data_IF_020388677167
#
_entry.id   IF_020388677167
#
_cell.length_a   1.000
_cell.length_b   1.000
_cell.length_c   1.000
_cell.angle_alpha   90.00
_cell.angle_beta   90.00
_cell.angle_gamma   90.00
#
_symmetry.space_group_name_H-M   'P 1'
#
loop_
_entity.id
_entity.type
_entity.pdbx_description
1 polymer ?
#
# COMPACT_ATOMS: atom_id res chain seq x y z
N UNK A 1 37.40 -5.69 22.27
CA UNK A 1 36.70 -6.97 21.84
C UNK A 1 35.28 -6.42 22.03
N UNK A 2 34.62 -6.47 21.09
CA UNK A 2 32.97 -6.12 21.18
C UNK A 2 32.52 -7.43 20.48
N UNK A 3 31.60 -8.11 21.32
CA UNK A 3 30.64 -9.46 20.79
C UNK A 3 29.55 -9.17 20.35
N UNK A 4 29.80 -9.18 19.25
CA UNK A 4 28.58 -9.24 18.24
C UNK A 4 27.40 -10.30 18.43
N UNK A 5 26.11 -9.58 18.71
CA UNK A 5 24.80 -10.08 19.59
C UNK A 5 24.83 -10.70 17.78
N UNK A 6 24.12 -12.50 18.26
CA UNK A 6 23.97 -12.83 17.02
C UNK A 6 22.31 -12.62 16.80
N UNK A 7 22.14 -13.11 15.45
CA UNK A 7 20.57 -13.03 15.63
C UNK A 7 19.48 -13.88 16.45
N UNK A 8 18.80 -13.38 17.24
CA UNK A 8 17.50 -13.72 18.30
C UNK A 8 17.04 -15.17 17.60
N UNK A 9 16.99 -16.49 17.85
CA UNK A 9 16.64 -17.27 17.23
C UNK A 9 15.07 -17.54 16.69
N UNK A 10 14.92 -18.44 15.66
CA UNK A 10 13.44 -18.91 15.13
C UNK A 10 13.14 -19.54 16.17
N UNK A 11 11.66 -19.02 16.68
CA UNK A 11 10.79 -20.11 17.51
C UNK A 11 10.52 -21.44 17.29
N UNK A 12 10.08 -22.28 17.63
CA UNK A 12 9.81 -23.21 17.51
C UNK A 12 8.68 -23.27 16.07
N UNK A 13 9.50 -23.97 14.93
CA UNK A 13 8.26 -24.26 13.98
C UNK A 13 6.94 -25.03 14.49
N UNK A 14 5.77 -24.74 14.66
CA UNK A 14 4.62 -25.15 14.49
C UNK A 14 4.47 -26.30 13.64
N UNK A 15 4.45 -27.75 13.60
CA UNK A 15 4.26 -28.51 12.48
C UNK A 15 2.46 -28.05 12.62
N UNK A 16 2.60 -27.13 11.32
CA UNK A 16 1.13 -27.09 10.86
C UNK A 16 0.97 -28.08 10.10
N UNK A 17 -0.14 -28.94 10.48
CA UNK A 17 -1.44 -29.87 9.90
C UNK A 17 -1.43 -29.16 8.53
N UNK A 18 -2.11 -30.54 7.57
CA UNK A 18 -2.58 -30.28 6.22
C UNK A 18 -3.01 -28.32 6.03
N UNK A 19 -2.91 -28.06 5.02
CA UNK A 19 -3.59 -26.83 4.89
C UNK A 19 -4.68 -27.33 3.37
N UNK A 20 -6.28 -27.03 3.74
CA UNK A 20 -6.91 -26.79 2.81
C UNK A 20 -7.14 -25.69 2.16
N UNK A 21 -7.05 -25.88 0.80
CA UNK A 21 -7.68 -24.73 -0.42
C UNK A 21 -8.59 -24.84 -0.65
N UNK A 22 -9.48 -23.63 -1.10
CA UNK A 22 -10.94 -23.28 -1.47
C UNK A 22 -10.67 -22.21 -2.39
N UNK A 23 -11.13 -22.20 -3.94
CA UNK A 23 -11.18 -20.96 -4.20
C UNK A 23 -12.91 -20.63 -4.54
N UNK A 24 -12.82 -19.42 -5.04
CA UNK A 24 -14.06 -18.45 -5.24
C UNK A 24 -13.68 -17.58 -6.78
N UNK A 25 -14.87 -17.63 -8.06
CA UNK A 25 -14.14 -17.25 -9.23
C UNK A 25 -14.99 -16.29 -9.32
N UNK A 26 -16.12 -16.12 -8.39
CA UNK A 26 -17.10 -15.21 -8.36
C UNK A 26 -17.05 -13.54 -7.51
N UNK A 27 -17.73 -12.57 -8.00
CA UNK A 27 -17.98 -11.77 -6.43
C UNK A 27 -18.32 -12.23 -5.64
N UNK A 28 -19.48 -13.49 -5.45
CA UNK A 28 -20.02 -13.72 -4.30
C UNK A 28 -19.07 -14.69 -3.14
N UNK A 29 -17.86 -14.83 -3.61
CA UNK A 29 -16.44 -15.44 -2.61
C UNK A 29 -16.51 -14.03 -1.80
N UNK A 30 -16.34 -12.80 -2.01
CA UNK A 30 -16.21 -11.52 -1.40
C UNK A 30 -16.98 -11.59 -0.11
N UNK A 31 -18.84 -11.60 -0.66
CA UNK A 31 -19.65 -11.77 0.55
C UNK A 31 -19.41 -13.04 1.75
N UNK A 32 -19.44 -14.09 0.93
CA UNK A 32 -18.94 -15.50 1.66
C UNK A 32 -17.98 -15.55 2.72
N UNK A 33 -17.13 -14.71 2.33
CA UNK A 33 -14.87 -14.36 2.96
C UNK A 33 -15.30 -13.51 4.03
N UNK A 34 -16.14 -12.53 3.91
CA UNK A 34 -16.39 -11.30 4.37
C UNK A 34 -15.79 -11.51 6.06
N UNK A 35 -16.86 -12.33 6.60
CA UNK A 35 -16.51 -12.36 8.43
C UNK A 35 -15.05 -12.77 8.74
N UNK A 36 -15.06 -14.14 8.23
CA UNK A 36 -13.82 -14.43 8.53
C UNK A 36 -12.46 -13.86 7.87
N UNK A 37 -12.63 -12.89 6.29
CA UNK A 37 -11.50 -11.87 6.04
C UNK A 37 -11.43 -10.82 6.92
N UNK A 38 -11.86 -10.39 7.32
CA UNK A 38 -11.99 -9.29 8.42
C UNK A 38 -11.16 -9.75 10.07
N UNK A 39 -11.87 -11.10 10.62
CA UNK A 39 -11.12 -11.91 11.46
C UNK A 39 -9.53 -12.20 11.26
N UNK A 40 -9.30 -12.54 10.03
CA UNK A 40 -8.24 -12.75 9.91
C UNK A 40 -7.25 -11.28 9.58
N UNK A 41 -7.83 -9.99 9.02
CA UNK A 41 -6.98 -8.74 9.07
C UNK A 41 -6.54 -8.66 10.32
N UNK A 42 -7.21 -9.22 11.16
CA UNK A 42 -6.88 -8.75 12.77
C UNK A 42 -5.81 -9.51 13.73
N UNK A 43 -5.02 -10.87 12.72
CA UNK A 43 -4.27 -11.59 13.16
C UNK A 43 -3.11 -11.76 12.17
N UNK A 44 -2.95 -11.22 10.91
CA UNK A 44 -2.38 -11.06 10.33
C UNK A 44 -1.04 -10.76 10.45
N UNK A 45 0.06 -11.52 9.64
CA UNK A 45 1.14 -11.37 9.93
C UNK A 45 1.97 -10.17 9.73
N UNK A 46 1.54 -9.42 8.46
CA UNK A 46 2.23 -8.14 8.19
C UNK A 46 0.90 -6.93 7.94
N UNK A 47 0.93 -5.95 8.26
CA UNK A 47 -0.06 -5.10 8.01
C UNK A 47 -0.53 -4.53 6.51
N UNK A 48 -1.16 -4.94 6.04
CA UNK A 48 -1.39 -4.18 4.59
C UNK A 48 -2.80 -3.81 4.17
N UNK A 49 -3.02 -2.62 4.15
CA UNK A 49 -4.22 -1.87 3.79
C UNK A 49 -4.80 -2.52 2.30
N UNK A 50 -3.76 -2.70 1.48
CA UNK A 50 -4.19 -3.47 -0.14
C UNK A 50 -4.62 -4.27 0.20
N UNK A 51 -4.49 -5.37 1.00
CA UNK A 51 -4.76 -6.95 1.75
C UNK A 51 -6.24 -6.88 1.86
N UNK A 52 -6.84 -5.54 2.78
CA UNK A 52 -8.60 -5.51 3.47
C UNK A 52 -9.10 -6.03 2.21
N UNK A 53 -10.53 -6.32 3.19
CA UNK A 53 -11.59 -7.32 1.96
C UNK A 53 -12.09 -5.99 1.22
N UNK A 54 -12.24 -4.77 1.94
CA UNK A 54 -12.89 -3.33 1.45
C UNK A 54 -11.82 -2.92 0.19
N UNK A 55 -10.49 -3.09 0.53
CA UNK A 55 -9.80 -2.93 -0.65
C UNK A 55 -10.02 -3.58 -1.91
N UNK A 56 -9.26 -4.68 -1.92
CA UNK A 56 -9.92 -5.99 -2.50
C UNK A 56 -11.23 -6.29 -3.40
N UNK A 57 -11.88 -5.97 -2.59
CA UNK A 57 -13.83 -5.96 -3.59
C UNK A 57 -14.27 -4.94 -3.88
N UNK A 58 -13.85 -3.69 -3.49
CA UNK A 58 -13.73 -2.59 -4.11
C UNK A 58 -13.15 -2.53 -5.51
N UNK A 59 -11.92 -3.07 -5.55
CA UNK A 59 -10.89 -3.01 -6.88
C UNK A 59 -11.54 -3.32 -7.80
N UNK A 60 -12.06 -4.76 -7.57
CA UNK A 60 -12.56 -6.23 -8.45
C UNK A 60 -13.89 -5.87 -8.82
N UNK A 61 -14.78 -4.63 -7.67
CA UNK A 61 -16.04 -3.94 -8.83
C UNK A 61 -15.60 -3.06 -9.62
N UNK A 62 -14.72 -2.04 -9.72
CA UNK A 62 -14.86 -0.98 -10.11
C UNK A 62 -13.75 -1.13 -11.47
N UNK A 63 -12.49 -2.09 -10.99
CA UNK A 63 -11.14 -2.12 -12.14
C UNK A 63 -11.33 -3.53 -12.15
N UNK A 64 -11.54 -4.45 -11.57
CA UNK A 64 -11.44 -5.93 -12.09
C UNK A 64 -11.63 -6.64 -13.33
N UNK A 65 -12.40 -5.89 -13.88
CA UNK A 65 -12.38 -5.51 -15.70
C UNK A 65 -12.46 -7.00 -16.12
N UNK A 66 -12.07 -7.84 -17.08
CA UNK A 66 -12.50 -9.04 -17.47
C UNK A 66 -11.37 -10.37 -17.17
N UNK A 67 -11.03 -9.97 -16.01
CA UNK A 67 -10.09 -10.89 -15.59
C UNK A 67 -10.97 -11.83 -14.95
N UNK A 68 -10.06 -13.47 -14.89
CA UNK A 68 -10.53 -14.75 -14.03
C UNK A 68 -10.40 -13.60 -12.71
N UNK A 69 -11.47 -14.03 -12.14
CA UNK A 69 -10.89 -13.67 -9.97
C UNK A 69 -10.41 -15.34 -10.10
N UNK A 70 -9.99 -15.23 -8.90
CA UNK A 70 -9.26 -16.51 -8.05
C UNK A 70 -9.25 -16.02 -7.07
N UNK A 71 -9.99 -16.22 -6.17
CA UNK A 71 -9.91 -15.72 -4.92
C UNK A 71 -9.75 -16.76 -3.72
N UNK A 72 -8.38 -16.90 -3.17
CA UNK A 72 -7.61 -18.54 -2.84
C UNK A 72 -7.85 -18.42 -1.49
N UNK A 73 -8.83 -19.18 -0.62
CA UNK A 73 -8.58 -19.16 0.74
C UNK A 73 -8.12 -20.67 1.31
N UNK A 74 -7.30 -20.48 2.30
CA UNK A 74 -6.43 -21.31 2.71
C UNK A 74 -7.22 -21.35 4.36
N UNK A 75 -7.23 -22.86 4.71
CA UNK A 75 -7.68 -23.32 5.52
C UNK A 75 -6.64 -24.40 6.61
N UNK A 76 -6.73 -24.28 7.76
CA UNK A 76 -6.17 -25.35 8.76
C UNK A 76 -7.27 -25.70 10.10
N UNK A 77 -7.55 -26.71 9.70
CA UNK A 77 -8.55 -27.32 10.93
C UNK A 77 -10.05 -26.93 10.63
N UNK A 78 -10.61 -26.24 9.03
CA UNK A 78 -11.29 -25.66 8.74
C UNK A 78 -11.42 -24.12 9.29
N UNK A 79 -10.81 -23.56 9.86
CA UNK A 79 -10.28 -21.97 10.28
C UNK A 79 -9.73 -21.45 8.86
N UNK A 80 -9.88 -20.13 8.63
CA UNK A 80 -9.06 -19.62 7.51
C UNK A 80 -7.66 -18.74 8.24
N UNK A 81 -6.69 -19.14 7.54
CA UNK A 81 -5.42 -18.78 8.33
C UNK A 81 -4.28 -18.18 6.65
N UNK A 82 -5.22 -18.18 5.74
CA UNK A 82 -4.33 -17.50 5.02
C UNK A 82 -5.37 -17.01 3.69
N UNK A 83 -5.14 -16.19 2.79
CA UNK A 83 -5.96 -15.76 1.68
C UNK A 83 -5.15 -15.16 0.78
N UNK A 84 -5.14 -15.85 -0.63
CA UNK A 84 -4.49 -15.01 -1.84
C UNK A 84 -5.30 -14.14 -2.37
N UNK A 85 -6.04 -13.10 -2.54
CA UNK A 85 -6.27 -12.70 -3.67
C UNK A 85 -5.76 -12.05 -4.97
N UNK A 86 -6.88 -13.22 -5.97
CA UNK A 86 -5.76 -13.44 -7.55
C UNK A 86 -6.78 -13.27 -8.42
N UNK A 87 -6.26 -13.06 -9.70
CA UNK A 87 -6.99 -12.99 -10.83
C UNK A 87 -5.78 -13.68 -12.04
N UNK A 88 -6.64 -13.91 -12.68
CA UNK A 88 -5.45 -14.97 -13.94
C UNK A 88 -5.79 -14.28 -15.27
N UNK A 89 -5.11 -13.69 -15.71
CA UNK A 89 -5.23 -12.85 -17.32
C UNK A 89 -4.38 -13.84 -18.50
N UNK A 90 -4.20 -13.80 -19.64
CA UNK A 90 -3.00 -13.90 -20.60
C UNK A 90 -2.08 -12.93 -21.05
N UNK A 91 -0.83 -12.95 -20.77
CA UNK A 91 0.58 -12.33 -21.22
C UNK A 91 1.26 -12.97 -22.32
N UNK A 92 1.09 -12.56 -23.04
CA UNK A 92 2.22 -13.44 -23.78
C UNK A 92 1.53 -14.48 -24.60
N UNK A 93 0.47 -15.62 -24.64
CA UNK A 93 0.01 -16.46 -24.95
C UNK A 93 0.14 -17.10 -23.88
N UNK A 94 0.82 -17.02 -22.43
CA UNK A 94 0.36 -17.74 -21.19
C UNK A 94 -0.42 -17.46 -20.54
N UNK A 95 -1.33 -18.43 -19.52
CA UNK A 95 -1.85 -17.46 -18.23
C UNK A 95 -0.75 -17.08 -17.50
N UNK A 96 -1.38 -16.18 -17.48
CA UNK A 96 -0.62 -15.47 -15.79
C UNK A 96 -1.53 -15.58 -14.31
N UNK A 97 -0.66 -14.95 -13.29
CA UNK A 97 -1.47 -14.76 -12.31
C UNK A 97 -0.74 -14.16 -10.97
N UNK A 98 -1.71 -12.88 -11.04
CA UNK A 98 -1.72 -11.77 -10.29
C UNK A 98 -2.16 -11.63 -8.88
N UNK A 99 -1.97 -10.82 -8.31
CA UNK A 99 -2.75 -10.47 -6.74
C UNK A 99 -3.59 -9.62 -7.50
N UNK A 100 -4.55 -9.27 -6.78
CA UNK A 100 -5.86 -8.77 -7.14
C UNK A 100 -5.32 -7.06 -6.20
N UNK A 101 -6.08 -5.94 -6.72
CA UNK A 101 -5.58 -4.78 -6.42
C UNK A 101 -4.94 -4.25 -7.57
N UNK A 102 -4.38 -4.59 -8.71
CA UNK A 102 -3.97 -4.43 -9.98
C UNK A 102 -2.54 -3.57 -9.94
N UNK A 103 -2.13 -3.57 -10.98
CA UNK A 103 -0.74 -2.75 -10.85
C UNK A 103 -0.78 -1.26 -10.86
N UNK A 104 -1.96 -0.56 -10.97
CA UNK A 104 -2.40 0.59 -10.92
C UNK A 104 -2.52 1.90 -9.76
N UNK A 105 -3.12 0.86 -8.79
CA UNK A 105 -3.80 1.59 -7.86
C UNK A 105 -3.55 0.91 -6.72
N UNK A 106 -2.72 0.26 -6.29
CA UNK A 106 -2.27 -0.96 -5.57
C UNK A 106 -0.59 -1.08 -4.99
N UNK A 107 -0.45 -0.45 -4.02
CA UNK A 107 1.42 -0.43 -3.95
C UNK A 107 2.08 -1.36 -2.98
N UNK A 108 1.26 -2.59 -2.55
CA UNK A 108 1.59 -3.50 -1.71
C UNK A 108 0.86 -4.89 -2.03
N UNK A 109 1.14 -5.46 -2.71
CA UNK A 109 0.92 -6.57 -2.95
C UNK A 109 1.30 -8.00 -2.06
N UNK A 110 0.40 -9.04 -1.84
CA UNK A 110 0.95 -10.26 -1.06
C UNK A 110 -0.10 -11.44 -0.54
N UNK A 111 -0.37 -12.24 0.68
CA UNK A 111 -1.23 -12.70 1.39
C UNK A 111 -1.22 -11.94 2.42
N UNK A 112 -2.56 -11.91 2.62
CA UNK A 112 -3.32 -12.10 4.27
C UNK A 112 -3.21 -13.37 4.46
N UNK A 113 -2.34 -13.19 5.43
CA UNK A 113 -1.92 -14.59 6.54
C UNK A 113 -1.57 -13.97 7.84
N UNK A 114 -1.64 -15.21 8.76
CA UNK A 114 -2.15 -15.38 10.24
C UNK A 114 0.01 -15.65 10.40
N UNK A 115 0.13 -15.28 11.31
CA UNK A 115 1.20 -15.11 11.95
C UNK A 115 1.57 -16.64 12.05
N UNK A 116 2.70 -17.70 11.66
CA UNK A 116 3.40 -18.50 11.86
C UNK A 116 2.63 -19.69 10.52
N UNK A 117 1.24 -19.28 9.95
CA UNK A 117 1.22 -20.03 8.62
C UNK A 117 1.79 -19.55 7.38
N UNK A 118 2.51 -18.84 7.16
CA UNK A 118 3.32 -18.02 6.31
C UNK A 118 3.86 -18.97 5.20
N UNK A 119 4.89 -19.86 5.70
CA UNK A 119 5.48 -20.95 4.87
C UNK A 119 4.41 -22.19 4.10
N UNK A 120 3.49 -22.24 5.21
CA UNK A 120 2.27 -23.78 5.00
C UNK A 120 1.33 -22.99 4.00
N UNK A 121 1.25 -21.50 3.76
CA UNK A 121 -0.05 -21.00 2.88
C UNK A 121 1.24 -20.73 1.58
N UNK A 122 2.08 -20.27 1.55
CA UNK A 122 3.01 -20.15 0.58
C UNK A 122 3.25 -21.51 -0.20
N UNK A 123 3.55 -22.93 0.33
CA UNK A 123 3.20 -23.84 -0.19
C UNK A 123 2.33 -24.62 -0.71
N UNK A 124 1.43 -23.80 0.24
CA UNK A 124 0.03 -24.68 -0.80
C UNK A 124 -0.74 -23.79 -1.82
N UNK A 125 0.18 -22.17 -1.93
CA UNK A 125 -0.57 -21.56 -3.02
C UNK A 125 0.23 -22.03 -4.04
N UNK A 126 1.63 -22.49 -4.52
CA UNK A 126 2.49 -23.18 -5.25
C UNK A 126 2.04 -24.23 -5.24
N UNK A 127 1.37 -25.56 -4.70
CA UNK A 127 0.55 -26.09 -5.03
C UNK A 127 -0.28 -26.46 -5.83
N UNK A 128 -1.46 -25.37 -5.47
CA UNK A 128 -2.77 -25.02 -6.11
C UNK A 128 -2.38 -24.80 -7.31
N UNK A 129 -1.27 -23.66 -8.06
CA UNK A 129 -0.80 -22.98 -8.65
C UNK A 129 -0.19 -24.26 -10.22
N UNK A 130 0.07 -25.22 -9.41
CA UNK A 130 1.26 -26.44 -10.22
C UNK A 130 -0.31 -27.31 -11.15
N UNK A 131 -1.14 -27.07 -10.62
CA UNK A 131 -2.63 -27.63 -11.46
C UNK A 131 -2.58 -27.28 -12.90
N UNK A 132 -2.29 -26.04 -12.75
CA UNK A 132 -2.43 -25.15 -14.11
C UNK A 132 -1.40 -25.20 -15.21
N UNK A 133 -1.61 -26.24 -17.00
CA UNK A 133 -0.54 -26.15 -17.19
C UNK A 133 0.38 -24.97 -17.79
N UNK A 134 1.31 -25.04 -17.70
CA UNK A 134 2.10 -23.25 -18.24
C UNK A 134 1.83 -22.59 -17.77
N UNK A 135 1.01 -22.34 -16.47
CA UNK A 135 1.19 -21.25 -15.54
C UNK A 135 2.59 -20.70 -14.84
N UNK A 136 2.22 -18.93 -15.29
CA UNK A 136 3.38 -18.22 -14.52
C UNK A 136 2.68 -17.24 -13.86
N UNK A 137 3.66 -17.52 -12.28
CA UNK A 137 3.26 -16.10 -11.21
C UNK A 137 3.94 -15.23 -11.44
N UNK A 138 3.51 -14.34 -11.80
CA UNK A 138 3.66 -12.39 -12.46
C UNK A 138 3.55 -11.42 -11.45
N UNK A 139 4.45 -11.88 -10.18
CA UNK A 139 3.56 -10.70 -8.85
C UNK A 139 4.69 -9.65 -8.58
N UNK A 140 3.63 -8.62 -8.75
CA UNK A 140 4.51 -7.27 -8.72
C UNK A 140 4.56 -6.70 -6.99
N UNK A 141 5.13 -5.64 -7.28
CA UNK A 141 5.20 -4.77 -5.37
C UNK A 141 5.07 -5.34 -4.39
N UNK A 142 6.01 -6.62 -4.54
CA UNK A 142 6.13 -7.74 -3.09
C UNK A 142 6.84 -6.73 -2.16
N UNK A 143 6.89 -6.71 -0.71
CA UNK A 143 7.78 -6.05 -0.22
C UNK A 143 9.28 -6.75 0.15
N UNK A 144 10.05 -6.64 -0.09
CA UNK A 144 11.69 -7.14 -0.28
C UNK A 144 11.79 -8.01 1.09
N UNK A 145 11.27 -7.26 2.36
CA UNK A 145 11.06 -7.56 3.78
C UNK A 145 9.92 -8.62 4.24
N UNK A 146 9.37 -8.95 3.29
CA UNK A 146 7.69 -8.94 3.81
C UNK A 146 7.74 -10.51 3.63
N UNK A 147 6.36 -11.19 4.26
CA UNK A 147 5.91 -12.57 4.65
C UNK A 147 5.82 -13.20 3.54
N UNK A 148 5.38 -12.78 2.81
CA UNK A 148 5.14 -13.36 1.30
C UNK A 148 6.07 -13.66 0.12
N UNK A 149 6.73 -13.05 -0.39
CA UNK A 149 8.20 -13.32 -0.64
C UNK A 149 9.05 -14.28 -0.21
N UNK A 150 9.09 -14.42 1.06
CA UNK A 150 9.88 -15.08 2.14
C UNK A 150 9.37 -16.86 1.64
N UNK A 151 8.19 -16.70 1.71
CA UNK A 151 7.39 -18.20 1.55
C UNK A 151 7.13 -18.68 0.14
N UNK A 152 6.82 -17.77 -0.53
CA UNK A 152 6.64 -18.17 -2.15
C UNK A 152 8.19 -18.63 -2.57
N UNK A 153 9.52 -17.78 -2.12
CA UNK A 153 10.84 -18.02 -2.29
C UNK A 153 11.43 -19.31 -2.10
N UNK A 154 11.00 -19.47 -0.49
CA UNK A 154 10.94 -20.27 -0.12
C UNK A 154 10.71 -22.00 -0.16
N UNK A 155 9.13 -22.08 -0.68
CA UNK A 155 8.31 -23.07 -1.48
C UNK A 155 9.20 -23.44 -2.58
N UNK A 156 9.22 -21.70 -3.39
CA UNK A 156 9.66 -22.64 -4.99
C UNK A 156 11.18 -23.34 -4.97
N UNK A 157 11.74 -22.94 -3.67
CA UNK A 157 13.12 -23.53 -3.59
C UNK A 157 12.96 -24.96 -3.24
N UNK A 158 11.61 -25.02 -1.89
CA UNK A 158 12.06 -26.55 -1.63
C UNK A 158 11.39 -28.15 -2.69
N UNK A 159 10.48 -26.76 -3.82
CA UNK A 159 9.66 -27.80 -4.63
C UNK A 159 10.67 -27.86 -6.03
N UNK A 160 11.66 -27.17 -6.10
CA UNK A 160 13.24 -27.25 -7.26
C UNK A 160 12.30 -26.66 -8.27
N UNK A 161 11.72 -25.17 -8.20
CA UNK A 161 11.15 -24.96 -9.21
C UNK A 161 12.09 -23.23 -9.22
N UNK A 162 12.34 -22.98 -10.95
CA UNK A 162 12.56 -21.77 -11.09
C UNK A 162 11.90 -20.36 -10.76
N UNK A 163 12.54 -19.67 -10.19
CA UNK A 163 12.01 -18.22 -9.65
C UNK A 163 13.10 -17.16 -10.14
N UNK A 164 12.39 -16.00 -9.95
CA UNK A 164 13.48 -14.82 -10.15
C UNK A 164 12.80 -13.50 -9.58
N UNK A 165 14.02 -12.90 -9.22
CA UNK A 165 13.03 -11.69 -7.75
C UNK A 165 14.04 -10.59 -8.26
N UNK A 166 13.40 -9.36 -9.01
CA UNK A 166 14.07 -8.37 -9.45
C UNK A 166 13.10 -7.04 -8.90
N UNK A 167 14.46 -6.15 -8.21
CA UNK A 167 13.64 -4.71 -7.91
C UNK A 167 13.39 -4.09 -8.81
N UNK A 168 12.14 -3.64 -8.78
CA UNK A 168 10.53 -3.25 -9.49
C UNK A 168 10.90 -1.65 -8.88
N UNK A 169 10.54 -1.42 -7.43
CA UNK A 169 9.84 -0.20 -6.94
C UNK A 169 10.84 0.25 -5.67
N UNK A 170 10.70 1.34 -5.20
CA UNK A 170 11.02 1.91 -3.77
C UNK A 170 9.93 2.05 -3.46
N UNK A 171 9.63 2.38 -1.99
CA UNK A 171 8.81 2.75 -1.17
C UNK A 171 8.85 3.26 -0.14
N UNK A 172 9.77 4.93 0.00
CA UNK A 172 10.49 5.66 1.25
C UNK A 172 9.92 5.68 2.49
N UNK A 173 9.74 5.41 3.42
CA UNK A 173 9.14 5.69 4.70
C UNK A 173 10.10 6.48 5.64
N UNK A 174 9.43 6.76 6.56
CA UNK A 174 10.19 7.89 7.72
C UNK A 174 9.39 7.22 9.24
N UNK A 175 10.10 6.63 10.12
CA UNK A 175 9.97 6.06 11.56
C UNK A 175 9.91 7.81 12.25
N UNK A 176 8.95 7.55 12.88
CA UNK A 176 8.32 8.92 13.92
C UNK A 176 8.78 9.33 14.48
N UNK A 177 9.12 10.26 15.04
CA UNK A 177 9.76 10.26 16.82
C UNK A 177 8.75 10.98 17.57
N UNK A 178 8.45 11.04 18.84
CA UNK A 178 7.52 11.13 19.83
C UNK A 178 7.47 12.70 19.54
N UNK A 179 8.15 13.31 18.96
CA UNK A 179 7.70 15.38 18.61
C UNK A 179 8.29 15.74 17.95
N UNK A 180 8.05 16.68 17.00
CA UNK A 180 8.47 17.42 15.92
C UNK A 180 9.36 17.87 15.80
N UNK A 181 9.86 18.73 16.61
CA UNK A 181 11.87 18.81 16.95
C UNK A 181 13.03 17.99 17.40
N UNK A 182 12.30 16.99 17.61
CA UNK A 182 13.09 15.76 17.37
C UNK A 182 12.85 15.55 15.99
N UNK A 183 11.82 15.31 15.23
CA UNK A 183 12.27 14.81 13.74
C UNK A 183 12.83 16.10 12.97
N UNK A 184 12.58 17.38 13.17
CA UNK A 184 13.09 18.19 12.50
C UNK A 184 15.16 18.56 12.64
N UNK A 185 15.20 17.81 14.08
CA UNK A 185 16.39 17.66 14.32
C UNK A 185 17.36 16.73 13.55
N UNK A 186 16.37 15.73 13.38
CA UNK A 186 17.16 14.56 12.74
C UNK A 186 17.13 15.03 11.03
N UNK A 187 16.93 15.60 10.32
CA UNK A 187 17.09 16.41 9.33
C UNK A 187 18.29 16.54 8.91
N UNK A 188 18.69 16.10 7.29
CA UNK A 188 20.02 17.34 7.27
C UNK A 188 20.03 18.74 7.17
N UNK A 189 21.20 19.63 7.46
CA UNK A 189 21.11 20.88 7.64
C UNK A 189 20.80 21.42 6.69
N UNK A 190 20.75 20.99 5.21
CA UNK A 190 20.26 21.76 4.66
C UNK A 190 18.56 21.67 4.19
N UNK A 191 18.24 20.18 4.07
CA UNK A 191 16.88 19.90 4.36
C UNK A 191 16.13 20.73 5.19
N UNK A 192 16.53 20.37 6.68
CA UNK A 192 16.17 21.29 7.78
C UNK A 192 15.91 23.01 7.46
N UNK A 193 16.99 23.67 6.89
CA UNK A 193 16.90 25.01 6.46
C UNK A 193 15.80 25.15 5.22
N UNK A 194 15.62 24.57 4.62
CA UNK A 194 14.97 24.63 3.10
C UNK A 194 13.54 24.31 3.44
N UNK A 195 13.25 22.99 4.22
CA UNK A 195 11.54 23.32 4.84
C UNK A 195 11.36 24.34 5.91
N UNK A 196 12.17 24.71 6.70
CA UNK A 196 11.63 26.41 7.70
C UNK A 196 11.78 27.30 6.56
N UNK A 197 12.41 27.43 5.45
CA UNK A 197 12.10 28.90 4.68
C UNK A 197 10.95 28.32 3.87
N UNK A 198 10.40 27.15 3.31
CA UNK A 198 9.86 27.34 2.59
C UNK A 198 8.18 27.37 3.18
N UNK A 199 8.05 26.79 4.74
CA UNK A 199 7.05 27.21 5.46
C UNK A 199 7.31 28.51 5.83
N UNK A 200 7.61 29.00 6.16
CA UNK A 200 8.21 30.77 6.55
C UNK A 200 7.69 31.71 5.41
N UNK A 201 8.43 31.10 3.88
CA UNK A 201 7.54 31.87 2.71
C UNK A 201 6.07 31.72 2.09
N UNK A 202 5.64 30.57 2.49
CA UNK A 202 3.95 30.51 2.29
C UNK A 202 3.47 31.46 3.67
N UNK A 203 3.75 31.20 4.41
CA UNK A 203 3.24 32.33 5.76
C UNK A 203 3.10 33.41 5.19
N UNK A 204 4.33 34.48 4.86
CA UNK A 204 4.38 35.54 4.56
C UNK A 204 4.02 35.81 2.98
N UNK A 205 3.63 34.82 2.12
CA UNK A 205 2.74 35.22 1.10
C UNK A 205 1.38 35.48 1.02
N UNK A 206 0.99 35.23 2.74
CA UNK A 206 -0.69 35.52 2.95
C UNK A 206 -1.11 34.48 4.13
N UNK A 207 -0.50 33.50 4.21
CA UNK A 207 -0.58 32.53 5.27
C UNK A 207 -1.32 31.16 4.86
N UNK A 208 -1.52 29.97 5.69
CA UNK A 208 -2.63 29.31 4.72
C UNK A 208 -2.65 28.36 6.24
N UNK A 209 -3.66 27.74 5.97
CA UNK A 209 -4.82 26.61 6.30
C UNK A 209 -4.17 25.27 5.88
N UNK A 210 -4.97 24.17 6.69
CA UNK A 210 -4.78 22.75 6.46
C UNK A 210 -6.57 22.49 6.90
N UNK A 211 -7.24 21.70 5.78
CA UNK A 211 -8.60 21.19 6.75
C UNK A 211 -8.51 19.58 6.38
N UNK A 212 -9.19 19.07 7.18
CA UNK A 212 -9.43 17.55 6.95
C UNK A 212 -10.53 17.09 6.55
N UNK A 213 -11.43 16.59 5.65
CA UNK A 213 -12.52 16.21 4.80
C UNK A 213 -13.18 15.70 5.96
N UNK A 214 -14.15 15.63 5.85
CA UNK A 214 -15.79 15.15 6.69
C UNK A 214 -16.55 14.21 5.59
N UNK A 215 -17.62 13.72 6.32
CA UNK A 215 -18.76 12.88 5.23
C UNK A 215 -19.17 14.00 4.89
N UNK A 216 -19.63 14.68 5.32
CA UNK A 216 -20.71 16.32 4.60
C UNK A 216 -19.83 16.78 3.33
N UNK A 217 -18.58 16.98 3.13
CA UNK A 217 -17.41 17.21 2.22
C UNK A 217 -16.80 16.95 1.81
N UNK A 218 -16.64 14.96 1.76
CA UNK A 218 -16.36 14.10 1.06
C UNK A 218 -15.96 14.36 -0.83
N UNK A 219 -17.38 14.62 -0.90
CA UNK A 219 -17.84 14.12 -2.68
C UNK A 219 -16.78 15.76 -3.35
N UNK A 220 -17.24 16.60 -2.79
CA UNK A 220 -16.49 17.76 -2.71
C UNK A 220 -14.79 18.01 -2.57
N UNK A 221 -14.45 17.68 -1.82
CA UNK A 221 -12.75 17.67 -1.64
C UNK A 221 -12.13 16.45 -2.46
N UNK A 222 -12.76 15.79 -2.78
CA UNK A 222 -12.57 14.81 -3.60
C UNK A 222 -11.99 14.86 -4.77
N UNK A 223 -12.82 15.73 -5.58
CA UNK A 223 -12.95 16.44 -7.11
C UNK A 223 -12.42 17.51 -7.08
N UNK A 224 -12.13 18.02 -5.60
CA UNK A 224 -10.94 19.39 -5.62
C UNK A 224 -9.20 18.37 -5.64
N UNK A 225 -9.62 17.48 -5.27
CA UNK A 225 -8.18 16.37 -5.02
C UNK A 225 -7.81 16.21 -6.62
N UNK A 226 -9.00 15.57 -7.24
CA UNK A 226 -8.47 15.16 -8.67
C UNK A 226 -8.59 16.65 -9.24
N UNK A 227 -8.82 17.49 -9.43
CA UNK A 227 -8.51 18.88 -10.05
C UNK A 227 -6.83 18.94 -9.77
N UNK A 228 -6.38 19.07 -8.63
CA UNK A 228 -4.80 19.49 -8.15
C UNK A 228 -4.47 18.11 -8.45
N UNK A 229 -4.67 16.92 -8.21
CA UNK A 229 -3.93 15.67 -8.82
C UNK A 229 -3.47 15.92 -10.26
N UNK A 230 -4.56 16.31 -11.18
CA UNK A 230 -4.18 15.88 -12.65
C UNK A 230 -3.22 17.31 -13.31
N UNK A 231 -3.54 18.45 -12.34
CA UNK A 231 -3.17 19.74 -13.11
C UNK A 231 -1.39 19.40 -12.25
N UNK A 232 -1.23 18.93 -11.74
CA UNK A 232 -0.16 18.69 -10.97
C UNK A 232 1.14 18.01 -11.97
N UNK A 233 1.02 17.61 -12.91
CA UNK A 233 1.69 16.69 -13.81
C UNK A 233 1.16 15.72 -15.24
N UNK A 234 1.39 15.30 -16.20
CA UNK A 234 0.55 15.21 -17.24
C UNK A 234 0.48 13.59 -17.10
N UNK A 235 1.64 12.85 -16.43
CA UNK A 235 1.39 11.62 -15.93
C UNK A 235 -0.03 11.47 -15.17
N UNK A 236 -0.13 12.36 -14.11
CA UNK A 236 -1.10 11.99 -12.91
C UNK A 236 -2.51 12.36 -13.63
N UNK A 237 -2.01 13.25 -14.61
CA UNK A 237 -3.50 13.37 -15.31
C UNK A 237 -4.09 12.50 -15.95
N UNK A 238 -3.69 11.34 -16.94
CA UNK A 238 -3.48 10.29 -17.73
C UNK A 238 -4.26 9.57 -16.77
N UNK A 239 -3.39 9.31 -15.56
CA UNK A 239 -3.68 8.44 -14.52
C UNK A 239 -5.24 8.20 -13.87
N UNK A 240 -6.20 9.70 -13.86
CA UNK A 240 -7.33 9.74 -13.21
C UNK A 240 -7.96 9.39 -14.55
N UNK A 241 -8.31 8.58 -14.77
CA UNK A 241 -9.28 7.92 -16.18
C UNK A 241 -10.66 8.24 -15.16
N UNK A 242 -11.99 7.73 -15.86
CA UNK A 242 -12.98 7.74 -15.14
C UNK A 242 -13.33 6.45 -14.40
N UNK A 243 -12.79 5.38 -14.92
CA UNK A 243 -12.99 4.37 -13.82
C UNK A 243 -12.08 4.37 -12.47
N UNK A 244 -10.77 4.77 -12.81
CA UNK A 244 -10.16 5.13 -11.28
C UNK A 244 -10.42 6.04 -10.58
N UNK A 245 -11.38 7.13 -10.95
CA UNK A 245 -12.14 7.99 -10.05
C UNK A 245 -13.34 7.67 -9.44
N UNK A 246 -14.31 6.41 -10.35
CA UNK A 246 -15.03 5.64 -9.81
C UNK A 246 -14.59 4.77 -8.42
N UNK A 247 -13.80 4.43 -8.58
CA UNK A 247 -13.15 3.71 -7.62
C UNK A 247 -12.69 4.57 -6.25
N UNK A 248 -12.33 5.55 -6.47
CA UNK A 248 -11.98 6.38 -5.43
C UNK A 248 -12.72 6.78 -4.65
N UNK A 249 -13.88 7.45 -5.73
CA UNK A 249 -15.58 7.80 -4.91
C UNK A 249 -16.21 6.88 -4.07
N UNK A 250 -15.91 5.81 -4.32
CA UNK A 250 -16.46 4.12 -3.74
C UNK A 250 -15.42 3.65 -2.63
N UNK A 251 -14.03 3.57 -2.92
CA UNK A 251 -13.16 3.37 -1.56
C UNK A 251 -13.13 4.34 -0.34
N UNK A 252 -13.00 5.79 -1.03
CA UNK A 252 -12.73 6.84 -0.39
C UNK A 252 -14.20 6.77 1.01
N UNK A 253 -15.23 6.42 0.52
CA UNK A 253 -16.27 6.68 1.22
C UNK A 253 -16.28 5.18 2.32
N UNK A 254 -16.03 4.38 1.94
CA UNK A 254 -16.20 3.18 3.38
C UNK A 254 -14.77 3.35 4.09
N UNK A 255 -13.52 3.85 3.28
CA UNK A 255 -12.16 4.52 4.36
C UNK A 255 -12.92 5.34 5.16
N UNK A 256 -13.76 5.86 5.35
CA UNK A 256 -14.07 7.37 5.57
C UNK A 256 -15.00 6.34 7.06
N UNK A 257 -15.42 5.84 6.49
CA UNK A 257 -16.42 5.04 7.57
C UNK A 257 -15.65 4.12 8.45
N UNK A 258 -14.74 3.75 8.22
CA UNK A 258 -13.87 2.76 9.10
C UNK A 258 -13.05 4.04 9.34
N UNK A 259 -12.88 4.99 9.50
CA UNK A 259 -11.65 6.17 10.28
C UNK A 259 -10.17 6.23 9.65
N UNK A 260 -10.48 5.35 8.44
CA UNK A 260 -8.88 5.03 7.75
C UNK A 260 -8.50 6.27 6.58
N UNK A 261 -9.61 6.99 6.05
CA UNK A 261 -9.18 8.02 5.26
C UNK A 261 -8.88 9.47 5.73
N UNK A 262 -7.74 9.73 5.46
CA UNK A 262 -6.71 11.01 5.47
C UNK A 262 -6.64 11.67 3.73
N UNK A 263 -7.73 12.46 3.93
CA UNK A 263 -7.60 13.27 2.54
C UNK A 263 -7.54 14.60 3.14
N UNK A 264 -6.37 15.51 3.34
CA UNK A 264 -5.96 16.61 3.38
C UNK A 264 -6.10 18.02 2.17
N UNK A 265 -6.34 19.18 2.50
CA UNK A 265 -6.59 20.10 1.78
C UNK A 265 -5.69 21.14 2.41
N UNK A 266 -4.46 21.86 1.57
CA UNK A 266 -3.90 23.34 2.12
C UNK A 266 -4.43 24.33 1.71
N UNK A 267 -4.90 25.69 2.29
CA UNK A 267 -5.91 26.56 1.44
C UNK A 267 -5.04 28.00 1.30
N UNK A 268 -4.43 28.70 0.58
CA UNK A 268 -3.69 29.71 0.60
C UNK A 268 -5.07 30.61 0.20
N UNK A 269 -5.30 32.04 0.93
CA UNK A 269 -6.46 32.77 0.94
C UNK A 269 -7.63 32.10 0.51
N UNK A 270 -7.91 31.32 1.30
CA UNK A 270 -9.28 30.63 1.18
C UNK A 270 -9.56 29.92 -0.40
N UNK A 271 -8.41 29.79 -0.81
CA UNK A 271 -8.33 28.71 -2.15
C UNK A 271 -7.71 27.12 -2.03
N UNK A 272 -8.51 26.25 -1.88
CA UNK A 272 -7.12 25.33 -1.92
C UNK A 272 -6.46 25.26 -3.23
N UNK A 273 -5.12 24.90 -2.81
CA UNK A 273 -3.91 24.99 -3.77
C UNK A 273 -3.22 23.40 -3.57
N UNK A 274 -3.41 22.54 -2.57
CA UNK A 274 -2.48 21.65 -2.57
C UNK A 274 -3.28 20.20 -1.78
N UNK A 275 -3.21 19.12 -1.99
CA UNK A 275 -4.45 17.84 -1.87
C UNK A 275 -3.42 17.08 -1.65
N UNK A 276 -3.79 16.24 -0.22
CA UNK A 276 -2.98 14.44 0.13
C UNK A 276 -4.63 13.65 0.27
N UNK A 277 -4.38 12.91 -0.71
CA UNK A 277 -5.07 11.96 0.06
C UNK A 277 -3.92 10.60 0.67
N UNK A 278 -4.35 10.15 1.35
CA UNK A 278 -3.56 8.95 2.29
C UNK A 278 -4.30 8.43 3.43
N UNK A 279 -3.54 7.07 3.72
CA UNK A 279 -5.14 6.21 4.94
C UNK A 279 -4.26 6.34 6.03
N UNK A 280 -5.05 6.19 7.10
CA UNK A 280 -4.76 5.78 8.32
C UNK A 280 -4.74 4.55 8.92
N UNK A 281 -4.03 3.80 8.80
CA UNK A 281 -3.79 2.09 9.14
C UNK A 281 -3.12 1.35 10.16
N UNK A 282 -3.50 0.78 11.20
CA UNK A 282 -2.46 -0.08 11.46
C UNK A 282 -1.61 1.05 12.70
N UNK A 283 -1.77 2.32 13.19
CA UNK A 283 -0.72 3.38 14.06
C UNK A 283 0.27 3.69 12.82
N UNK A 284 -0.15 3.76 11.65
CA UNK A 284 0.92 4.28 10.14
C UNK A 284 -0.26 5.40 9.32
N UNK A 285 0.72 6.48 8.78
CA UNK A 285 -0.18 7.19 7.89
C UNK A 285 0.59 6.98 6.65
N UNK A 286 -0.50 6.34 5.76
CA UNK A 286 0.24 5.96 4.23
C UNK A 286 -0.44 7.06 2.72
N UNK A 287 0.61 8.23 2.78
CA UNK A 287 0.47 8.86 2.02
C UNK A 287 0.36 8.92 0.06
N UNK A 288 -0.80 8.07 -0.07
CA UNK A 288 -1.46 7.46 -0.97
C UNK A 288 -0.92 8.12 -2.79
N UNK A 289 -1.75 9.34 -2.59
CA UNK A 289 -1.48 10.36 -3.74
C UNK A 289 -1.19 11.85 -3.52
N UNK A 290 -1.09 12.88 -4.25
CA UNK A 290 -1.28 14.38 -3.89
C UNK A 290 -1.16 15.24 -5.21
N UNK A 291 -1.63 16.58 -4.73
CA UNK A 291 -1.54 17.34 -5.91
C UNK A 291 -1.60 18.52 -5.48
N UNK A 292 -1.49 19.43 -6.50
CA UNK A 292 -0.62 20.77 -6.31
C UNK A 292 -1.34 22.03 -7.57
N UNK A 293 -1.59 23.11 -7.07
CA UNK A 293 -1.86 24.10 -8.27
C UNK A 293 -0.11 24.29 -8.47
N UNK A 294 -0.10 24.46 -10.01
CA UNK A 294 1.29 24.78 -10.10
C UNK A 294 1.62 26.58 -10.22
N UNK A 295 0.72 26.94 -10.44
CA UNK A 295 0.92 28.73 -9.86
C UNK A 295 1.79 28.56 -8.60
N UNK A 296 1.42 28.17 -7.51
CA UNK A 296 1.77 28.03 -6.12
C UNK A 296 3.13 27.34 -5.92
N UNK A 297 4.17 26.72 -7.14
CA UNK A 297 5.64 26.17 -7.38
C UNK A 297 6.18 27.16 -6.51
N UNK A 298 6.36 28.51 -6.56
CA UNK A 298 7.02 29.25 -5.80
C UNK A 298 7.23 29.91 -4.54
N UNK A 299 6.11 28.91 -3.72
CA UNK A 299 6.04 28.76 -2.29
C UNK A 299 5.96 27.39 -1.98
N UNK A 300 5.90 26.70 -2.73
CA UNK A 300 6.42 25.26 -3.27
C UNK A 300 4.77 24.59 -1.62
N UNK A 301 4.01 25.28 -2.03
CA UNK A 301 2.29 24.69 -1.06
C UNK A 301 1.97 23.04 -0.98
N UNK A 302 2.55 22.11 -2.52
CA UNK A 302 3.10 20.79 -1.89
C UNK A 302 3.71 20.37 -1.02
N UNK A 303 4.75 20.66 -0.82
CA UNK A 303 6.06 20.29 0.34
C UNK A 303 5.82 20.25 1.69
N UNK A 304 5.11 22.05 1.44
CA UNK A 304 4.47 22.73 2.91
C UNK A 304 3.60 21.86 3.80
N UNK A 305 2.48 21.23 2.33
CA UNK A 305 1.17 20.46 2.89
C UNK A 305 2.13 18.70 3.40
N UNK A 306 2.96 18.28 2.04
CA UNK A 306 3.62 16.89 2.89
C UNK A 306 4.47 17.09 4.24
N UNK A 307 5.02 18.14 4.67
CA UNK A 307 5.73 18.33 6.22
C UNK A 307 4.81 18.60 7.43
N UNK A 308 3.61 18.98 6.69
CA UNK A 308 2.38 19.21 8.08
C UNK A 308 1.90 17.93 8.26
N UNK A 309 1.75 16.99 7.18
CA UNK A 309 1.25 16.13 7.27
C UNK A 309 2.15 15.05 8.35
N UNK A 310 3.89 14.87 7.91
CA UNK A 310 4.65 14.77 9.11
C UNK A 310 4.38 15.04 10.44
N UNK A 311 3.92 16.03 10.52
CA UNK A 311 3.92 16.97 12.06
C UNK A 311 2.60 16.22 12.47
N UNK A 312 1.70 16.73 11.88
CA UNK A 312 0.32 15.35 12.14
C UNK A 312 0.44 14.25 12.66
N UNK A 313 1.54 13.88 11.94
CA UNK A 313 1.33 12.27 12.11
C UNK A 313 2.02 12.16 13.60
N UNK A 314 2.97 12.85 13.89
CA UNK A 314 3.59 13.04 14.99
C UNK A 314 2.66 13.21 16.06
N UNK A 315 1.91 13.79 16.27
CA UNK A 315 1.16 14.60 17.56
C UNK A 315 -0.12 13.80 17.31
N UNK A 316 -0.38 12.77 16.66
CA UNK A 316 -1.11 11.78 16.61
C UNK A 316 -0.67 10.63 17.29
N UNK A 317 0.45 10.62 17.16
CA UNK A 317 1.27 9.58 18.14
C UNK A 317 1.70 8.05 17.22
N UNK A 318 1.73 8.46 16.08
CA UNK A 318 1.75 7.40 14.71
C UNK A 318 3.36 7.06 14.96
N UNK A 319 3.28 6.08 14.35
CA UNK A 319 4.67 4.80 14.31
C UNK A 319 5.24 5.56 13.22
N UNK A 320 4.88 5.54 12.26
CA UNK A 320 5.57 5.51 10.61
C UNK A 320 4.31 6.62 9.76
N UNK A 321 4.85 7.05 8.73
CA UNK A 321 4.96 7.80 7.80
C UNK A 321 5.46 6.55 6.34
N UNK A 322 4.56 6.18 5.81
CA UNK A 322 4.87 5.59 4.66
C UNK A 322 4.53 6.46 3.14
N UNK A 323 5.30 7.01 2.46
CA UNK A 323 5.18 7.59 1.32
C UNK A 323 4.42 6.71 0.13
N UNK A 324 4.40 5.72 0.50
CA UNK A 324 4.08 4.59 -1.11
C UNK A 324 5.38 4.49 -2.15
N UNK A 325 4.88 3.89 -2.90
CA UNK A 325 5.39 3.65 -4.31
C UNK A 325 6.15 5.06 -4.93
N UNK A 326 7.42 5.27 -5.27
CA UNK A 326 8.18 6.84 -5.79
C UNK A 326 9.04 6.87 -5.14
N UNK A 327 10.26 7.28 -5.88
CA UNK A 327 11.36 8.16 -5.56
C UNK A 327 11.99 9.06 -5.29
N UNK A 328 10.07 9.86 -5.59
CA UNK A 328 10.68 11.62 -5.66
C UNK A 328 11.31 11.83 -4.36
N UNK A 329 12.19 12.89 -4.82
CA UNK A 329 12.93 13.92 -4.54
C UNK A 329 12.81 14.43 -3.15
N UNK A 330 11.33 14.72 -3.11
CA UNK A 330 11.09 15.28 -1.66
C UNK A 330 10.73 14.70 -0.71
N UNK A 331 10.71 13.20 -0.83
CA UNK A 331 10.58 12.20 0.08
C UNK A 331 11.75 12.28 0.58
N UNK A 332 12.57 12.18 0.61
CA UNK A 332 13.98 12.17 0.93
C UNK A 332 14.74 13.52 1.56
N UNK A 333 14.07 14.40 1.05
CA UNK A 333 13.98 15.60 1.98
C UNK A 333 13.63 15.99 2.78
N UNK A 334 12.04 15.16 3.17
CA UNK A 334 12.13 14.81 4.17
C UNK A 334 12.08 13.64 5.42
N UNK A 335 13.41 12.97 4.73
CA UNK A 335 14.05 12.22 5.79
C UNK A 335 14.05 10.68 5.63
N UNK A 336 13.01 10.42 4.34
CA UNK A 336 12.83 9.09 3.95
C UNK A 336 13.36 8.15 3.98
N UNK A 337 13.79 6.90 3.97
CA UNK A 337 14.52 5.66 3.92
C UNK A 337 13.92 4.10 3.13
N UNK A 338 14.57 4.47 1.72
CA UNK A 338 13.55 3.32 1.07
C UNK A 338 13.21 1.90 1.91
N UNK A 339 11.89 1.17 1.25
CA UNK A 339 11.99 -0.32 1.42
C UNK A 339 11.52 -0.26 -0.02
N UNK A 340 12.71 -1.64 -0.19
CA UNK A 340 12.73 -1.99 -1.59
C UNK A 340 11.49 -3.07 -1.91
N UNK A 341 10.47 -2.72 -3.06
CA UNK A 341 9.45 -3.38 -3.65
C UNK A 341 10.32 -4.30 -4.84
N UNK A 342 10.16 -5.50 -5.11
CA UNK A 342 10.41 -6.38 -6.11
C UNK A 342 9.31 -7.21 -6.72
N UNK A 343 9.81 -7.33 -8.43
CA UNK A 343 8.83 -8.31 -8.99
C UNK A 343 9.45 -9.88 -9.33
N UNK A 344 8.24 -10.49 -8.70
CA UNK A 344 8.77 -12.28 -8.17
C UNK A 344 8.04 -13.13 -9.78
N UNK A 345 8.94 -13.13 -10.31
CA UNK A 345 8.29 -14.56 -11.32
C UNK A 345 8.98 -16.20 -10.79
N UNK A 346 7.48 -16.81 -11.15
CA UNK A 346 7.91 -18.43 -10.91
C UNK A 346 7.58 -19.02 -12.27
N UNK A 347 8.30 -19.55 -12.33
CA UNK A 347 7.98 -21.14 -13.30
C UNK A 347 7.45 -22.37 -13.20
N UNK A 348 6.11 -22.77 -13.53
CA UNK A 348 5.79 -23.85 -12.63
C UNK A 348 5.61 -24.75 -13.77
N UNK A 349 6.32 -24.50 -15.25
CA UNK A 349 6.31 -25.67 -15.85
C UNK A 349 7.19 -26.79 -15.36
#
# INVERSE_FOLDING_TARGET
>A
MGVAAGPQGAGPRLAVGEITTEVHHDDAGFGQLRAEWLDLEGRAAEDNIFMTHLWQHAWWQDLGGKAELDLIAFRHDGRLVGLAPTYREKAGGFPVVRFGGGLEVTDYTGFLVEFGYEEAVGRAFLEHCLQVPNLVLDLHFLRADGVTLAALTGAARDMERRYNVENEEVSPRITLPGDWDTYVSSLGKKDRHELRRKRRRLEEAGGWTVSETSDERLAEDLEIFFTLHAASTRAKADFLTEDVKRFFRHICHHLLEEGWLSLRLLHHQGRPVAAVLGFLYRGKLLLYNSGYDPEMNTVSAGLVLMSEEVRLAIEQGLSELDFLRGDEKYKYDLGAVDLDLVHLTVELA
#
